data_IF_913712943564
#
_entry.id   IF_913712943564
#
_cell.length_a   1.000
_cell.length_b   1.000
_cell.length_c   1.000
_cell.angle_alpha   90.00
_cell.angle_beta   90.00
_cell.angle_gamma   90.00
#
_symmetry.space_group_name_H-M   'P 1'
#
loop_
_entity.id
_entity.type
_entity.pdbx_description
1 polymer ?
#
# COMPACT_ATOMS: atom_id res chain seq x y z
N UNK A 1 12.53 8.66 -1.48
CA UNK A 1 11.04 8.40 -2.50
C UNK A 1 10.93 9.44 -3.51
N UNK A 2 9.97 8.74 -4.49
CA UNK A 2 9.49 9.46 -5.57
C UNK A 2 8.49 10.66 -4.94
N UNK A 3 8.54 11.71 -5.62
CA UNK A 3 7.36 12.73 -5.11
C UNK A 3 5.58 12.43 -5.36
N UNK A 4 5.66 11.12 -6.22
CA UNK A 4 4.33 10.87 -6.22
C UNK A 4 4.17 10.11 -4.74
N UNK A 5 4.78 9.06 -4.25
CA UNK A 5 4.80 8.22 -3.06
C UNK A 5 4.54 9.58 -1.99
N UNK A 6 6.06 10.52 -1.68
CA UNK A 6 5.28 11.30 -0.75
C UNK A 6 4.18 12.04 -1.17
N UNK A 7 3.55 12.84 -1.90
CA UNK A 7 2.32 13.38 -2.22
C UNK A 7 1.15 12.47 -1.50
N UNK A 8 1.44 11.09 -1.85
CA UNK A 8 0.59 10.08 -1.19
C UNK A 8 0.39 9.57 0.44
N UNK A 9 1.65 9.65 0.95
CA UNK A 9 1.52 9.23 2.38
C UNK A 9 1.65 10.50 3.06
N UNK A 10 2.38 11.45 3.08
CA UNK A 10 2.37 12.11 3.80
C UNK A 10 1.33 12.67 4.73
N UNK A 11 0.05 12.45 4.50
CA UNK A 11 -1.45 12.82 5.01
C UNK A 11 -2.15 11.76 5.36
N UNK A 12 -1.41 10.54 5.18
CA UNK A 12 -2.18 9.13 5.45
C UNK A 12 -2.17 8.81 6.53
N UNK A 13 -2.82 8.70 7.38
CA UNK A 13 -3.21 7.57 9.00
C UNK A 13 -1.97 6.33 8.80
N UNK A 14 -0.93 5.58 9.08
CA UNK A 14 -0.16 4.74 9.42
C UNK A 14 -0.83 3.38 9.85
N UNK A 15 -1.02 2.49 9.24
CA UNK A 15 -2.08 1.54 9.90
C UNK A 15 -1.23 0.69 11.49
N UNK A 16 -2.35 0.61 11.76
CA UNK A 16 -1.85 0.55 13.26
C UNK A 16 -1.20 0.85 14.21
N UNK A 17 -1.16 2.28 13.78
CA UNK A 17 -0.46 3.41 14.40
C UNK A 17 -1.54 4.50 15.95
N UNK A 18 -2.29 3.83 16.26
CA UNK A 18 -3.07 4.48 16.43
C UNK A 18 -3.62 6.53 15.98
N UNK A 19 -3.25 5.97 14.81
CA UNK A 19 -3.47 7.38 14.02
C UNK A 19 -2.43 8.59 13.89
N UNK A 20 -1.29 7.76 14.07
CA UNK A 20 -0.28 8.89 13.52
C UNK A 20 -0.28 8.66 12.11
N UNK A 21 0.29 9.83 11.81
CA UNK A 21 0.72 9.84 10.27
C UNK A 21 1.88 10.84 9.42
N UNK A 22 2.36 10.00 8.59
CA UNK A 22 3.58 10.43 7.64
C UNK A 22 4.39 8.90 7.32
N UNK A 23 6.09 10.01 6.44
CA UNK A 23 6.04 8.76 5.89
C UNK A 23 7.35 8.18 6.85
N UNK A 24 7.63 9.35 7.83
CA UNK A 24 8.83 9.13 8.55
C UNK A 24 8.18 8.05 9.97
N UNK A 25 6.99 8.38 10.02
CA UNK A 25 6.10 7.46 11.46
C UNK A 25 6.38 6.19 10.73
N UNK A 26 5.75 5.57 9.40
CA UNK A 26 5.77 4.56 8.54
C UNK A 26 6.74 3.74 8.58
N UNK A 27 7.94 4.68 8.57
CA UNK A 27 9.28 3.89 8.05
C UNK A 27 10.42 3.93 9.49
N UNK A 28 9.91 4.70 10.57
CA UNK A 28 10.37 3.95 11.73
C UNK A 28 9.68 2.81 12.30
N UNK A 29 8.26 3.03 12.21
CA UNK A 29 7.20 2.35 13.06
C UNK A 29 7.12 0.45 12.20
N UNK A 30 7.70 0.85 11.21
CA UNK A 30 8.42 -0.64 10.35
C UNK A 30 9.75 -0.97 10.89
N UNK A 31 10.49 0.04 11.45
CA UNK A 31 11.81 -0.30 12.09
C UNK A 31 11.69 -1.47 13.30
N UNK A 32 11.10 -0.43 14.31
CA UNK A 32 10.38 -0.75 15.75
C UNK A 32 9.92 -1.94 15.60
N UNK A 33 8.42 -2.00 14.88
CA UNK A 33 7.24 -3.64 15.35
C UNK A 33 7.36 -4.07 14.02
N UNK A 34 7.52 -3.53 12.97
CA UNK A 34 7.23 -4.37 11.88
C UNK A 34 8.11 -5.59 11.62
N UNK A 35 6.57 -6.25 11.00
CA UNK A 35 7.35 -8.13 10.79
C UNK A 35 7.42 -8.07 9.05
N UNK A 36 8.83 -8.42 8.67
CA UNK A 36 9.00 -8.49 6.97
C UNK A 36 8.42 -9.09 6.15
N UNK A 37 8.06 -10.97 7.49
CA UNK A 37 7.64 -11.51 7.06
C UNK A 37 5.89 -11.88 6.49
N UNK A 38 5.74 -10.88 6.91
CA UNK A 38 4.15 -10.25 7.06
C UNK A 38 3.97 -9.87 5.39
N UNK A 39 4.80 -9.26 4.83
CA UNK A 39 4.76 -8.70 3.45
C UNK A 39 4.05 -6.72 3.69
N UNK A 40 2.75 -7.03 3.00
CA UNK A 40 2.24 -5.95 2.60
C UNK A 40 1.46 -5.57 4.19
N UNK A 41 1.44 -6.36 4.72
CA UNK A 41 0.61 -6.46 6.50
C UNK A 41 1.62 -6.28 7.49
N UNK A 42 2.63 -5.53 7.03
CA UNK A 42 3.87 -5.66 7.93
C UNK A 42 3.69 -4.82 9.05
N UNK A 43 2.82 -4.39 9.42
CA UNK A 43 2.43 -3.45 10.63
C UNK A 43 1.43 -4.10 11.24
N UNK A 44 1.00 -5.40 11.22
CA UNK A 44 -0.64 -6.08 11.74
C UNK A 44 -0.28 -6.39 13.19
N UNK A 45 1.05 -6.73 13.50
CA UNK A 45 1.41 -7.27 14.69
C UNK A 45 1.65 -6.14 15.85
N UNK A 46 1.82 -4.77 15.22
CA UNK A 46 2.63 -3.98 16.00
C UNK A 46 1.64 -3.15 17.57
N UNK A 47 2.24 -3.16 18.56
CA UNK A 47 1.76 -3.30 19.86
C UNK A 47 2.17 -1.45 20.38
N UNK A 48 0.94 -1.31 21.38
CA UNK A 48 1.21 0.20 21.89
C UNK A 48 2.43 0.11 22.66
N UNK A 49 3.19 -0.57 22.49
CA UNK A 49 5.27 -0.09 22.88
C UNK A 49 5.54 0.09 22.04
N UNK A 50 5.29 -0.32 20.77
CA UNK A 50 6.05 0.07 19.36
C UNK A 50 5.68 1.37 19.21
N UNK A 51 4.16 1.77 19.47
CA UNK A 51 3.92 3.22 19.19
C UNK A 51 4.55 3.94 19.48
N UNK A 52 4.58 3.96 21.47
CA UNK A 52 5.18 5.03 22.20
C UNK A 52 6.72 4.75 21.51
N UNK A 53 7.52 3.70 21.38
CA UNK A 53 8.69 3.80 21.24
C UNK A 53 8.85 4.58 19.70
N UNK A 54 7.76 4.35 18.87
CA UNK A 54 8.03 5.03 17.32
C UNK A 54 7.85 6.64 17.57
N UNK A 55 6.72 7.31 18.34
CA UNK A 55 6.86 8.62 18.52
C UNK A 55 7.84 9.15 19.42
N UNK A 56 8.72 8.71 20.30
CA UNK A 56 10.15 9.30 20.63
C UNK A 56 10.77 8.71 19.72
N UNK A 57 11.02 8.14 18.79
CA UNK A 57 12.23 8.11 18.02
C UNK A 57 11.83 9.18 16.85
N UNK A 58 10.58 9.39 16.18
CA UNK A 58 10.28 10.52 15.47
C UNK A 58 10.56 11.87 15.77
N UNK A 59 10.10 12.01 17.32
CA UNK A 59 10.52 13.48 17.84
C UNK A 59 11.54 13.55 18.01
N UNK A 60 12.45 12.31 17.70
CA UNK A 60 14.09 12.95 17.80
C UNK A 60 14.63 13.04 16.47
N UNK A 61 14.06 13.10 15.26
CA UNK A 61 14.47 12.57 14.05
C UNK A 61 15.18 11.42 13.68
N UNK A 62 14.93 10.32 14.11
CA UNK A 62 15.09 9.03 13.67
C UNK A 62 15.47 8.80 12.09
N UNK A 63 14.04 9.89 11.55
CA UNK A 63 13.73 9.14 10.16
C UNK A 63 13.54 10.49 9.63
N UNK A 64 14.30 10.89 8.43
CA UNK A 64 14.11 11.69 7.53
C UNK A 64 13.86 11.13 5.86
N UNK A 65 12.77 11.82 5.42
CA UNK A 65 12.70 11.42 4.55
C UNK A 65 12.88 12.40 2.74
N UNK A 66 13.53 12.45 2.29
CA UNK A 66 14.31 13.20 0.96
C UNK A 66 13.47 12.66 -1.15
N UNK A 67 13.25 13.73 -0.99
CA UNK A 67 13.08 13.84 -2.46
C UNK A 67 13.80 13.60 -3.01
N UNK A 68 13.38 12.00 -4.37
CA UNK A 68 14.28 11.76 -5.42
C UNK A 68 13.49 11.98 -6.56
N UNK A 69 14.13 12.83 -7.54
CA UNK A 69 13.63 13.21 -8.72
C UNK A 69 14.01 12.29 -10.07
N UNK A 70 13.75 12.50 -11.14
CA UNK A 70 14.03 11.62 -11.91
C UNK A 70 13.57 10.13 -12.53
N UNK A 71 12.87 9.91 -11.14
CA UNK A 71 12.72 8.35 -11.11
C UNK A 71 11.10 8.09 -11.53
N UNK A 72 11.04 6.30 -11.25
CA UNK A 72 9.27 6.08 -11.26
C UNK A 72 8.56 6.42 -10.33
N UNK A 73 7.50 6.43 -10.78
CA UNK A 73 6.01 6.97 -9.86
C UNK A 73 6.09 6.54 -8.52
N UNK A 74 6.33 4.84 -8.19
CA UNK A 74 6.42 4.44 -7.57
C UNK A 74 8.11 3.87 -7.31
N UNK A 75 9.15 4.73 -6.26
CA UNK A 75 10.35 4.79 -6.33
C UNK A 75 10.68 4.55 -4.36
N UNK A 76 11.14 3.69 -4.03
CA UNK A 76 11.18 3.88 -2.59
C UNK A 76 12.81 3.11 -2.43
N UNK A 77 13.23 4.05 -1.76
CA UNK A 77 14.56 3.41 -1.20
C UNK A 77 14.54 3.76 0.44
N UNK A 78 14.59 2.60 1.31
CA UNK A 78 14.58 2.46 2.67
C UNK A 78 16.11 1.93 3.34
N UNK A 79 16.92 3.03 3.86
CA UNK A 79 18.29 2.65 4.53
C UNK A 79 18.18 2.97 6.19
N UNK A 80 18.92 2.05 6.71
CA UNK A 80 18.84 1.78 8.03
C UNK A 80 20.68 1.81 8.20
N UNK A 81 21.11 2.55 9.45
CA UNK A 81 22.16 2.59 9.65
C UNK A 81 22.30 2.32 11.38
N UNK A 82 23.40 1.18 11.48
CA UNK A 82 23.78 0.96 13.04
C UNK A 82 24.95 1.05 13.63
N UNK A 83 25.46 2.31 14.11
CA UNK A 83 26.85 2.34 14.16
C UNK A 83 28.00 2.59 12.78
N UNK A 84 28.74 1.12 12.64
CA UNK A 84 28.88 1.06 11.20
C UNK A 84 28.30 0.19 10.08
N UNK A 85 27.26 -0.73 10.58
CA UNK A 85 26.31 -0.96 9.44
C UNK A 85 25.64 -0.62 9.28
N UNK A 86 25.12 -0.48 7.92
CA UNK A 86 24.12 -0.63 6.69
C UNK A 86 22.89 -1.24 6.34
N UNK A 87 22.08 -1.15 5.70
CA UNK A 87 20.86 -1.68 5.54
C UNK A 87 20.32 -0.84 4.39
N UNK A 88 20.24 -1.39 3.12
CA UNK A 88 19.66 -0.51 2.17
C UNK A 88 18.44 -1.28 1.39
N UNK A 89 17.25 -1.00 0.93
CA UNK A 89 16.55 -1.94 0.10
C UNK A 89 15.95 -1.15 -0.67
N UNK A 90 16.25 -1.08 -1.99
CA UNK A 90 15.26 -0.39 -3.36
C UNK A 90 13.89 -0.66 -4.07
N UNK A 91 12.59 -0.26 -3.58
CA UNK A 91 11.21 -0.93 -4.20
C UNK A 91 10.85 -0.25 -5.46
N UNK A 92 10.36 -0.57 -6.59
CA UNK A 92 10.07 -0.04 -7.96
C UNK A 92 8.96 -0.32 -8.68
N UNK A 93 8.20 0.50 -8.91
CA UNK A 93 6.75 -0.02 -9.79
C UNK A 93 5.88 -0.61 -9.20
N UNK A 94 6.01 -1.59 -8.66
CA UNK A 94 4.67 -2.08 -7.60
C UNK A 94 5.64 -2.34 -6.01
N UNK A 95 4.81 -2.58 -4.95
CA UNK A 95 4.87 -1.99 -3.57
C UNK A 95 5.62 -3.63 -3.01
N UNK A 96 5.69 -4.83 -3.89
CA UNK A 96 5.98 -6.08 -3.72
C UNK A 96 7.36 -6.43 -4.18
N UNK A 97 7.50 -5.30 -5.41
CA UNK A 97 9.20 -5.78 -6.43
C UNK A 97 10.58 -4.70 -5.66
N UNK A 98 10.96 -5.47 -4.93
CA UNK A 98 12.61 -5.35 -4.42
C UNK A 98 13.28 -5.43 -5.77
N UNK A 99 13.61 -4.64 -5.86
CA UNK A 99 14.77 -4.35 -7.14
C UNK A 99 16.44 -4.38 -6.75
N UNK A 100 17.00 -3.68 -5.63
CA UNK A 100 18.01 -4.22 -5.19
C UNK A 100 17.95 -4.22 -3.73
N UNK A 101 19.03 -4.53 -3.17
CA UNK A 101 18.95 -4.70 -1.63
C UNK A 101 20.36 -4.74 -1.69
N UNK A 102 21.19 -3.93 -0.38
CA UNK A 102 22.66 -3.87 0.07
C UNK A 102 22.79 -3.55 1.25
N UNK A 103 23.87 -4.37 1.71
CA UNK A 103 24.36 -4.45 2.70
C UNK A 103 25.56 -4.08 3.23
N UNK A 104 26.13 -2.91 3.83
CA UNK A 104 27.69 -2.35 4.36
C UNK A 104 28.19 -1.99 3.13
N UNK A 105 27.48 -1.55 1.78
CA UNK A 105 28.09 -1.39 0.54
C UNK A 105 28.13 -2.39 -0.43
N UNK A 106 27.59 -3.85 -0.04
CA UNK A 106 27.55 -5.01 -0.36
C UNK A 106 26.72 -5.10 -1.25
N UNK A 107 26.51 -5.09 -2.43
CA UNK A 107 24.92 -5.81 -3.46
C UNK A 107 24.88 -7.00 -3.10
N UNK A 108 23.99 -7.81 -2.63
CA UNK A 108 23.40 -9.00 -2.54
C UNK A 108 22.51 -9.62 -2.98
N UNK A 109 21.71 -8.87 -3.71
CA UNK A 109 20.45 -8.79 -4.72
C UNK A 109 20.15 -7.54 -5.48
N UNK A 110 20.00 -7.93 -6.51
CA UNK A 110 19.89 -6.99 -7.56
C UNK A 110 19.34 -7.49 -8.90
N UNK A 111 17.56 -7.12 -9.33
CA UNK A 111 16.97 -7.65 -10.66
C UNK A 111 18.10 -7.31 -11.77
N UNK A 112 18.32 -8.01 -12.80
CA UNK A 112 18.48 -7.43 -14.30
C UNK A 112 17.88 -6.69 -14.38
N UNK A 113 18.39 -5.52 -15.29
CA UNK A 113 17.40 -4.75 -16.45
C UNK A 113 16.77 -4.88 -17.36
N UNK A 114 16.86 -5.97 -17.60
CA UNK A 114 15.32 -6.28 -18.67
C UNK A 114 14.44 -7.34 -17.59
N UNK A 115 14.43 -7.77 -16.52
CA UNK A 115 13.47 -8.26 -15.83
C UNK A 115 12.55 -7.29 -14.49
N UNK A 116 12.46 -6.03 -15.31
CA UNK A 116 11.40 -5.44 -15.00
C UNK A 116 9.48 -5.09 -14.85
N UNK A 117 9.69 -6.70 -15.31
CA UNK A 117 8.49 -7.89 -15.89
C UNK A 117 8.74 -9.17 -16.09
N UNK A 118 7.80 -10.03 -15.00
CA UNK A 118 7.64 -11.18 -15.26
C UNK A 118 5.98 -11.31 -15.65
N UNK A 119 5.60 -10.39 -15.23
CA UNK A 119 3.77 -10.25 -15.45
C UNK A 119 3.20 -8.60 -16.32
N UNK A 120 4.33 -8.06 -17.26
CA UNK A 120 3.88 -6.82 -17.81
C UNK A 120 2.35 -7.55 -18.90
N UNK A 121 1.31 -7.56 -18.28
CA UNK A 121 0.49 -7.88 -19.15
C UNK A 121 0.07 -6.48 -20.06
N UNK A 122 0.39 -7.02 -21.15
CA UNK A 122 0.01 -5.99 -22.20
C UNK A 122 -1.27 -5.94 -22.48
N UNK A 123 -1.40 -4.24 -21.31
CA UNK A 123 -2.77 -3.75 -21.65
C UNK A 123 -3.35 -3.03 -23.04
N UNK A 124 -2.37 -2.91 -23.77
CA UNK A 124 -2.46 -2.56 -25.33
C UNK A 124 -3.81 -3.23 -26.20
N UNK A 125 -4.49 -4.86 -25.34
CA UNK A 125 -5.16 -5.20 -26.43
C UNK A 125 -6.26 -4.85 -25.82
N UNK A 126 -6.48 -4.40 -24.62
CA UNK A 126 -7.85 -4.26 -23.89
C UNK A 126 -8.56 -2.64 -24.89
N UNK A 127 -9.83 -3.86 -25.32
CA UNK A 127 -11.07 -2.47 -25.90
C UNK A 127 -12.06 -2.55 -25.42
N UNK A 128 -12.75 -1.36 -25.60
CA UNK A 128 -14.42 -1.82 -25.09
C UNK A 128 -15.19 -2.37 -25.52
N UNK A 129 -14.84 -2.89 -26.51
CA UNK A 129 -15.89 -3.80 -27.58
C UNK A 129 -15.09 -4.97 -27.08
N UNK A 130 -14.17 -5.60 -27.15
CA UNK A 130 -13.93 -6.71 -26.50
C UNK A 130 -14.27 -7.36 -25.17
N UNK A 131 -14.07 -6.38 -24.29
CA UNK A 131 -14.73 -6.08 -22.87
C UNK A 131 -16.50 -6.54 -22.62
N UNK A 132 -16.96 -5.90 -23.82
CA UNK A 132 -18.16 -6.53 -23.83
C UNK A 132 -19.08 -7.26 -24.02
N UNK A 133 -18.06 -8.06 -25.43
CA UNK A 133 -17.87 -9.34 -25.88
C UNK A 133 -17.91 -10.44 -24.47
N UNK A 134 -16.87 -9.79 -23.82
CA UNK A 134 -16.63 -11.21 -22.96
C UNK A 134 -17.71 -11.22 -21.84
N UNK A 135 -17.57 -9.82 -21.54
CA UNK A 135 -19.28 -10.04 -20.61
C UNK A 135 -20.48 -10.89 -21.20
N UNK A 136 -20.66 -10.77 -22.29
CA UNK A 136 -22.06 -11.38 -22.82
C UNK A 136 -22.09 -12.43 -23.10
N UNK A 137 -20.29 -12.93 -23.17
CA UNK A 137 -19.85 -14.70 -23.75
C UNK A 137 -19.44 -15.17 -22.77
N UNK A 138 -19.06 -15.31 -21.50
CA UNK A 138 -18.27 -15.62 -20.26
C UNK A 138 -19.55 -16.30 -19.78
N UNK A 139 -19.18 -17.54 -19.21
CA UNK A 139 -19.46 -18.67 -18.21
C UNK A 139 -19.36 -17.90 -17.14
N UNK A 140 -20.77 -18.17 -16.10
CA UNK A 140 -20.61 -17.46 -14.84
C UNK A 140 -19.63 -18.32 -14.20
N UNK A 141 -19.64 -19.74 -14.18
CA UNK A 141 -18.79 -20.55 -13.75
C UNK A 141 -17.02 -20.38 -13.71
N UNK A 142 -16.87 -19.68 -14.83
CA UNK A 142 -15.18 -19.69 -15.16
C UNK A 142 -14.78 -18.29 -14.23
N UNK A 143 -15.71 -17.42 -13.95
CA UNK A 143 -15.33 -15.73 -13.37
C UNK A 143 -16.12 -15.75 -11.77
N UNK A 144 -17.13 -17.22 -11.39
CA UNK A 144 -17.71 -16.90 -10.20
C UNK A 144 -17.07 -16.64 -8.87
N UNK A 145 -15.94 -17.60 -8.94
CA UNK A 145 -14.96 -17.71 -7.50
C UNK A 145 -14.35 -16.31 -7.62
N UNK A 146 -13.76 -15.54 -8.27
CA UNK A 146 -13.26 -14.34 -8.06
C UNK A 146 -14.41 -13.34 -8.09
N UNK A 147 -15.86 -13.26 -8.62
CA UNK A 147 -16.72 -11.98 -8.37
C UNK A 147 -17.31 -12.22 -7.24
N UNK A 148 -17.51 -13.50 -6.67
CA UNK A 148 -18.02 -14.08 -5.09
C UNK A 148 -17.20 -13.33 -4.17
N UNK A 149 -15.61 -13.48 -4.56
CA UNK A 149 -14.77 -13.10 -3.53
C UNK A 149 -14.98 -11.21 -3.97
N UNK A 150 -14.81 -11.12 -4.56
CA UNK A 150 -14.72 -9.43 -4.79
C UNK A 150 -16.30 -8.85 -4.21
N UNK A 151 -17.65 -9.46 -3.99
CA UNK A 151 -18.47 -9.00 -3.73
C UNK A 151 -18.64 -9.02 -2.24
N UNK A 152 -17.66 -10.29 -1.48
CA UNK A 152 -17.94 -10.38 0.12
C UNK A 152 -17.25 -9.63 0.63
N UNK A 153 -15.54 -9.37 0.11
CA UNK A 153 -15.07 -8.17 0.22
C UNK A 153 -15.56 -6.87 0.39
N UNK A 154 -15.82 -5.82 -1.04
CA UNK A 154 -16.87 -5.03 -0.73
C UNK A 154 -18.26 -4.82 -0.07
N UNK A 155 -18.86 -5.96 0.20
CA UNK A 155 -19.69 -5.68 1.00
C UNK A 155 -19.47 -5.21 2.59
N UNK A 156 -18.23 -6.35 2.84
CA UNK A 156 -17.82 -6.22 4.11
C UNK A 156 -17.20 -4.85 4.02
N UNK A 157 -16.56 -4.29 3.46
CA UNK A 157 -16.15 -2.71 3.91
C UNK A 157 -16.89 -1.94 3.84
N UNK A 158 -18.18 -1.82 2.82
CA UNK A 158 -19.40 -1.04 2.90
C UNK A 158 -20.08 -1.37 4.02
N UNK A 159 -20.35 -2.09 4.86
CA UNK A 159 -20.69 -2.38 5.87
C UNK A 159 -20.19 -1.75 6.77
N UNK A 160 -19.32 -2.16 7.01
CA UNK A 160 -17.96 -1.62 7.94
C UNK A 160 -18.23 -0.01 8.08
N UNK A 161 -17.96 -0.01 6.49
CA UNK A 161 -18.25 1.78 6.66
C UNK A 161 -19.49 2.47 7.04
N UNK A 162 -20.61 2.05 7.29
CA UNK A 162 -21.72 2.37 6.99
C UNK A 162 -21.96 2.03 8.86
N UNK A 163 -21.25 1.18 9.42
CA UNK A 163 -21.24 0.64 10.95
C UNK A 163 -20.29 2.05 11.77
N UNK A 164 -19.33 2.37 10.96
CA UNK A 164 -18.31 3.13 11.88
C UNK A 164 -18.21 4.64 11.31
N UNK A 165 -17.91 5.92 12.10
CA UNK A 165 -17.67 7.08 11.24
C UNK A 165 -16.65 7.18 10.86
N UNK A 166 -16.32 6.77 9.67
CA UNK A 166 -14.97 6.86 8.66
C UNK A 166 -15.03 7.92 7.78
N UNK A 167 -13.90 8.67 7.61
CA UNK A 167 -14.18 9.86 6.98
C UNK A 167 -15.42 10.95 6.84
N UNK A 168 -15.76 11.59 5.65
CA UNK A 168 -17.13 12.12 5.47
C UNK A 168 -18.48 11.37 5.63
N UNK A 169 -18.38 9.78 5.84
CA UNK A 169 -19.61 9.80 6.00
C UNK A 169 -21.04 9.70 4.71
N UNK A 170 -20.04 9.99 3.93
CA UNK A 170 -21.14 10.08 2.49
C UNK A 170 -22.22 8.74 2.30
N UNK A 171 -21.93 7.58 2.38
CA UNK A 171 -22.82 6.78 2.17
C UNK A 171 -23.76 6.62 3.52
N UNK A 172 -23.13 6.85 4.80
CA UNK A 172 -24.71 7.04 5.71
C UNK A 172 -25.54 8.33 5.52
N UNK A 173 -25.06 9.26 4.81
CA UNK A 173 -25.91 10.70 4.51
C UNK A 173 -26.73 10.17 3.85
N UNK A 174 -26.46 9.09 2.56
CA UNK A 174 -26.94 9.21 1.55
C UNK A 174 -28.33 8.44 2.07
N UNK A 175 -27.56 7.05 2.58
CA UNK A 175 -28.49 6.20 3.57
C UNK A 175 -29.77 6.88 4.27
N UNK A 176 -29.22 7.67 5.20
CA UNK A 176 -30.55 8.66 5.99
C UNK A 176 -31.66 9.43 4.97
N UNK A 177 -30.77 10.25 4.30
CA UNK A 177 -31.76 11.02 3.02
C UNK A 177 -32.87 10.10 2.19
N UNK A 178 -32.27 9.19 1.55
CA UNK A 178 -32.38 8.99 0.57
C UNK A 178 -33.23 7.27 0.46
N UNK A 179 -32.73 6.32 2.08
CA UNK A 179 -33.06 4.51 2.53
C UNK A 179 -32.46 4.00 1.66
N UNK A 180 -32.65 2.76 1.42
CA UNK A 180 -32.08 1.93 0.30
C UNK A 180 -32.63 1.72 -0.60
N UNK A 181 -33.28 3.39 -1.54
CA UNK A 181 -33.14 2.61 -2.96
C UNK A 181 -32.09 3.03 -3.62
N UNK A 182 -32.34 1.99 -4.12
CA UNK A 182 -31.00 1.91 -5.46
C UNK A 182 -31.15 2.44 -6.31
N UNK A 183 -31.95 3.20 -6.81
CA UNK A 183 -32.19 4.32 -7.63
C UNK A 183 -30.71 5.29 -7.88
N UNK A 184 -30.69 5.09 -6.31
CA UNK A 184 -29.50 6.85 -5.59
C UNK A 184 -28.54 6.38 -5.63
N UNK A 185 -28.53 5.12 -5.63
CA UNK A 185 -26.87 4.32 -5.14
C UNK A 185 -25.68 4.52 -6.36
#
# INVERSE_FOLDING_TARGET
CSGNIIKNVKGVKVPNSNGLKGIDVAATLGVVGGRADRELEVLEDVTEADIEKTKELVQQGFCTCTLKEAVENLYIVAKVIAGEHSAEVTIVNRHTLISRIVKDGEVLYQIAAHEDSPEYVDKSVLNVKDILEFADTVRIEDVKDILDRQITMNSAISDEGLRHPYGAQVGRTLLNEYGNDVKIR
#
